data_IF_446624152602
#
_entry.id   IF_446624152602
#
_cell.length_a   1.000
_cell.length_b   1.000
_cell.length_c   1.000
_cell.angle_alpha   90.00
_cell.angle_beta   90.00
_cell.angle_gamma   90.00
#
_symmetry.space_group_name_H-M   'P 1'
#
loop_
_entity.id
_entity.type
_entity.pdbx_description
1 polymer ?
#
# COMPACT_ATOMS: atom_id res chain seq x y z
N UNK A 1 -33.56 32.01 -18.12
CA UNK A 1 -31.94 32.15 -18.42
C UNK A 1 -30.96 32.45 -17.81
N UNK A 2 -31.37 32.86 -16.71
CA UNK A 2 -30.61 32.90 -15.35
C UNK A 2 -29.90 31.72 -14.83
N UNK A 3 -30.78 30.56 -14.60
CA UNK A 3 -30.12 29.46 -13.89
C UNK A 3 -28.98 28.16 -14.52
N UNK A 4 -28.64 28.56 -16.19
CA UNK A 4 -27.67 27.65 -16.64
C UNK A 4 -26.04 28.53 -16.52
N UNK A 5 -26.37 29.52 -16.24
CA UNK A 5 -25.05 30.53 -15.80
C UNK A 5 -24.30 30.19 -13.98
N UNK A 6 -25.36 29.45 -13.53
CA UNK A 6 -24.43 29.41 -12.28
C UNK A 6 -24.16 27.73 -11.67
N UNK A 7 -24.87 27.06 -13.09
CA UNK A 7 -24.58 25.27 -12.91
C UNK A 7 -23.13 25.43 -13.82
N UNK A 8 -22.75 26.06 -14.45
CA UNK A 8 -21.72 25.97 -15.06
C UNK A 8 -20.51 26.73 -14.09
N UNK A 9 -21.09 27.58 -13.43
CA UNK A 9 -19.54 28.22 -12.66
C UNK A 9 -19.58 27.73 -11.32
N UNK A 10 -19.93 26.86 -10.46
CA UNK A 10 -19.57 25.78 -9.36
C UNK A 10 -19.67 24.47 -9.94
N UNK A 11 -19.67 23.60 -11.54
CA UNK A 11 -18.79 22.51 -11.42
C UNK A 11 -17.20 23.24 -11.76
N UNK A 12 -17.36 24.58 -12.72
CA UNK A 12 -15.84 25.31 -12.59
C UNK A 12 -15.08 25.19 -11.63
N UNK A 13 -15.64 25.71 -10.14
CA UNK A 13 -15.39 25.69 -9.20
C UNK A 13 -14.69 24.77 -8.38
N UNK A 14 -15.44 23.72 -8.68
CA UNK A 14 -14.95 22.29 -7.69
C UNK A 14 -13.75 21.85 -8.89
N UNK A 15 -13.84 21.61 -10.11
CA UNK A 15 -12.31 21.74 -10.50
C UNK A 15 -11.08 22.51 -9.77
N UNK A 16 -11.56 24.05 -10.34
CA UNK A 16 -9.86 24.94 -9.77
C UNK A 16 -9.66 24.04 -8.26
N UNK A 17 -10.80 23.88 -7.27
CA UNK A 17 -10.82 23.06 -6.03
C UNK A 17 -9.91 22.12 -5.86
N UNK A 18 -10.11 21.22 -6.69
CA UNK A 18 -9.24 20.14 -7.13
C UNK A 18 -7.76 19.73 -7.66
N UNK A 19 -7.50 20.84 -8.55
CA UNK A 19 -6.58 21.41 -9.26
C UNK A 19 -5.49 22.13 -8.05
N UNK A 20 -6.26 22.83 -7.46
CA UNK A 20 -5.61 23.54 -6.18
C UNK A 20 -4.57 22.95 -5.33
N UNK A 21 -5.80 21.25 -5.01
CA UNK A 21 -5.64 20.20 -3.98
C UNK A 21 -4.48 19.71 -4.40
N UNK A 22 -4.55 19.07 -6.06
CA UNK A 22 -3.52 18.30 -6.74
C UNK A 22 -2.13 19.09 -6.55
N UNK A 23 -2.09 20.48 -6.88
CA UNK A 23 -0.76 21.43 -6.86
C UNK A 23 -0.32 21.56 -5.22
N UNK A 24 -0.59 21.42 -4.08
CA UNK A 24 -1.07 21.64 -2.93
C UNK A 24 -0.06 20.04 -2.62
N UNK A 25 -0.80 19.09 -3.03
CA UNK A 25 0.21 17.42 -3.01
C UNK A 25 1.56 17.63 -3.47
N UNK A 26 1.20 18.19 -5.11
CA UNK A 26 2.77 18.73 -5.51
C UNK A 26 3.63 18.98 -4.75
N UNK A 27 3.29 20.32 -4.43
CA UNK A 27 4.45 21.06 -3.35
C UNK A 27 4.54 20.24 -2.07
N UNK A 28 3.93 19.56 -1.16
CA UNK A 28 4.48 18.96 -1.02
C UNK A 28 5.43 17.95 -0.70
N UNK A 29 5.26 16.80 -2.46
CA UNK A 29 6.19 15.95 -2.46
C UNK A 29 7.70 16.61 -2.73
N UNK A 30 7.32 17.71 -3.59
CA UNK A 30 8.83 18.06 -3.45
C UNK A 30 9.61 18.88 -2.41
N UNK A 31 8.83 19.80 -1.67
CA UNK A 31 9.34 19.67 -0.12
C UNK A 31 10.26 18.29 0.36
N UNK A 32 9.62 17.59 0.34
CA UNK A 32 9.47 15.85 0.95
C UNK A 32 10.88 15.52 0.10
N UNK A 33 10.96 15.24 -1.36
CA UNK A 33 11.65 15.13 -2.05
C UNK A 33 13.24 15.96 -1.76
N UNK A 34 13.15 17.33 -1.49
CA UNK A 34 14.43 18.28 -1.21
C UNK A 34 14.48 18.37 -0.05
N UNK A 35 14.15 17.85 1.24
CA UNK A 35 14.36 17.57 2.17
C UNK A 35 15.23 16.00 2.06
N UNK A 36 14.50 15.29 1.56
CA UNK A 36 15.10 13.84 1.72
C UNK A 36 16.67 14.08 1.01
N UNK A 37 16.59 14.96 0.06
CA UNK A 37 17.76 15.09 -1.08
C UNK A 37 19.06 16.02 -0.17
N UNK A 38 18.45 17.10 1.26
CA UNK A 38 19.64 18.03 1.85
C UNK A 38 20.26 17.01 2.90
N UNK A 39 19.18 16.12 3.97
CA UNK A 39 19.26 15.09 4.66
C UNK A 39 20.61 14.18 4.11
N UNK A 40 20.27 13.43 2.69
CA UNK A 40 21.46 12.58 2.09
C UNK A 40 22.63 13.06 1.89
N UNK A 41 22.64 14.62 1.99
CA UNK A 41 23.93 15.26 1.34
C UNK A 41 24.76 15.79 2.76
N UNK A 42 24.17 15.94 4.14
CA UNK A 42 24.39 16.21 4.58
C UNK A 42 25.20 15.01 5.54
N UNK A 43 24.27 13.80 5.54
CA UNK A 43 24.71 12.28 5.63
C UNK A 43 26.66 11.77 5.16
N UNK A 44 26.00 12.51 3.42
CA UNK A 44 27.64 12.20 2.58
C UNK A 44 28.61 12.90 3.19
N UNK A 45 28.70 14.21 3.29
CA UNK A 45 29.41 15.11 4.34
C UNK A 45 30.03 14.80 5.40
N UNK A 46 29.26 14.62 6.38
CA UNK A 46 29.58 13.96 7.72
C UNK A 46 30.55 12.43 7.31
N UNK A 47 29.70 11.56 6.45
CA UNK A 47 30.89 10.40 6.16
C UNK A 47 32.76 10.93 5.53
N UNK A 48 32.27 11.76 4.62
CA UNK A 48 33.43 12.51 3.93
C UNK A 48 34.65 13.03 4.94
N UNK A 49 33.84 13.75 6.14
CA UNK A 49 35.29 14.17 7.28
C UNK A 49 35.32 13.05 8.44
N UNK A 50 34.35 12.22 8.54
CA UNK A 50 34.97 10.65 9.19
C UNK A 50 36.09 9.94 8.64
N UNK A 51 35.82 9.63 7.50
CA UNK A 51 37.15 9.36 6.75
C UNK A 51 38.15 9.44 6.22
N UNK A 52 38.54 11.45 6.26
CA UNK A 52 39.74 11.82 6.50
C UNK A 52 40.32 12.00 8.14
N UNK A 53 39.62 11.42 8.75
CA UNK A 53 40.47 11.70 10.17
C UNK A 53 41.09 9.84 10.43
N UNK A 54 41.14 9.06 9.71
CA UNK A 54 41.21 7.81 10.00
C UNK A 54 42.30 7.45 8.76
N UNK A 55 42.93 8.38 8.29
CA UNK A 55 44.11 8.40 7.67
C UNK A 55 45.49 8.80 7.94
N UNK A 56 45.44 9.37 9.09
CA UNK A 56 46.78 10.05 9.76
C UNK A 56 46.99 9.70 11.04
N UNK A 57 46.70 8.31 11.38
CA UNK A 57 47.40 7.13 12.49
C UNK A 57 48.64 6.42 11.76
N UNK A 58 49.38 7.12 11.37
CA UNK A 58 50.68 6.33 11.43
C UNK A 58 51.70 5.94 12.92
N UNK A 59 51.38 4.35 13.01
CA UNK A 59 52.29 4.28 14.45
C UNK A 59 53.71 4.91 14.05
N UNK A 60 54.32 5.38 15.16
CA UNK A 60 55.01 6.46 14.91
C UNK A 60 56.06 5.42 15.96
N UNK A 61 57.27 4.80 15.69
CA UNK A 61 57.63 3.68 16.55
C UNK A 61 58.18 4.38 17.64
N UNK A 62 57.97 3.14 18.79
CA UNK A 62 58.13 4.00 19.69
C UNK A 62 59.04 3.30 20.51
N UNK A 63 60.67 3.67 20.08
CA UNK A 63 61.67 3.34 20.58
C UNK A 63 63.00 3.75 19.84
N UNK A 64 63.43 4.65 19.89
CA UNK A 64 65.06 5.33 19.85
C UNK A 64 65.83 5.87 20.81
N UNK A 65 66.61 5.36 20.84
CA UNK A 65 67.76 5.80 22.56
C UNK A 65 68.17 7.50 21.96
N UNK A 66 68.08 8.02 22.87
CA UNK A 66 68.81 9.61 22.24
C UNK A 66 70.11 9.65 21.99
N UNK A 67 70.61 9.51 20.82
CA UNK A 67 71.88 9.87 20.45
C UNK A 67 72.29 10.98 20.72
N UNK A 68 73.58 11.25 21.59
CA UNK A 68 74.28 11.85 22.05
C UNK A 68 75.20 12.79 20.83
N UNK A 69 74.97 14.20 20.49
CA UNK A 69 76.18 14.77 19.89
C UNK A 69 77.26 14.00 20.33
N UNK A 70 78.49 13.91 19.51
CA UNK A 70 79.78 13.95 19.87
C UNK A 70 79.93 14.08 18.07
N UNK A 71 80.78 15.50 17.99
CA UNK A 71 81.17 16.10 16.71
C UNK A 71 82.90 14.97 16.99
N UNK A 72 82.88 14.64 15.43
CA UNK A 72 84.12 14.73 14.60
C UNK A 72 84.01 14.20 13.12
N UNK A 73 84.19 14.76 12.03
CA UNK A 73 84.03 14.41 10.89
C UNK A 73 84.96 13.65 10.00
N UNK A 74 84.63 12.88 9.89
CA UNK A 74 85.23 12.00 9.01
C UNK A 74 84.14 11.20 8.10
N UNK A 75 84.23 11.97 6.70
CA UNK A 75 83.52 10.96 5.55
C UNK A 75 82.17 9.78 5.91
N UNK A 76 81.51 10.61 6.10
CA UNK A 76 79.81 10.09 6.00
C UNK A 76 80.17 9.76 4.49
N UNK A 77 79.73 8.28 3.97
CA UNK A 77 79.87 7.94 2.70
C UNK A 77 78.52 8.47 1.90
N UNK A 78 79.12 9.85 1.13
CA UNK A 78 78.30 10.35 0.48
C UNK A 78 77.13 9.73 -0.32
N UNK A 79 77.61 8.52 -0.83
CA UNK A 79 76.56 7.52 -1.74
C UNK A 79 76.80 6.57 -1.05
N UNK A 80 75.35 5.42 -1.44
CA UNK A 80 75.50 4.37 -1.01
C UNK A 80 76.66 3.26 -1.20
N UNK A 81 77.11 3.92 -2.72
CA UNK A 81 78.37 3.03 -2.92
C UNK A 81 80.03 2.98 -2.43
N UNK A 82 80.04 3.91 -1.37
CA UNK A 82 81.23 4.19 -0.51
C UNK A 82 81.04 3.64 1.21
N UNK A 83 79.88 2.62 1.33
CA UNK A 83 79.03 1.92 1.98
C UNK A 83 80.12 0.57 2.18
N UNK A 84 80.54 0.25 3.34
CA UNK A 84 80.81 -1.54 3.31
C UNK A 84 80.37 -2.42 2.31
N UNK A 85 80.32 -3.54 1.48
CA UNK A 85 79.86 -4.14 0.89
C UNK A 85 78.68 -4.59 1.44
N UNK A 86 79.13 -5.29 2.68
CA UNK A 86 77.47 -5.94 3.85
C UNK A 86 76.38 -4.84 3.52
N UNK A 87 77.09 -3.52 4.02
CA UNK A 87 75.76 -2.91 3.81
C UNK A 87 75.40 -2.28 2.95
N UNK A 88 76.28 -2.30 1.79
CA UNK A 88 75.34 -2.22 -0.03
C UNK A 88 73.93 -2.93 -0.22
N UNK A 89 74.27 -4.41 0.30
CA UNK A 89 73.49 -5.47 0.23
C UNK A 89 72.30 -5.76 1.00
N UNK A 90 72.27 -4.92 1.95
CA UNK A 90 71.48 -4.88 2.98
C UNK A 90 70.70 -3.51 2.45
N UNK A 91 71.18 -2.59 2.01
CA UNK A 91 70.80 -1.87 1.40
C UNK A 91 69.82 -2.02 0.01
N UNK A 92 70.06 -2.81 -0.63
CA UNK A 92 70.11 -3.28 -2.19
C UNK A 92 68.33 -4.38 -1.62
N UNK A 93 68.68 -5.35 -0.63
CA UNK A 93 67.62 -6.52 -0.07
C UNK A 93 66.26 -5.04 0.60
N UNK A 94 66.59 -4.31 1.61
CA UNK A 94 66.05 -3.57 1.79
C UNK A 94 64.49 -2.29 0.57
N UNK A 95 65.65 -2.27 -0.06
CA UNK A 95 65.00 -1.61 -1.50
C UNK A 95 63.89 -2.91 -1.99
N UNK A 96 64.52 -4.00 -2.35
CA UNK A 96 63.43 -5.29 -2.83
C UNK A 96 62.53 -5.68 -2.17
N UNK A 97 62.70 -5.59 -0.71
CA UNK A 97 61.66 -6.02 -0.44
C UNK A 97 60.68 -4.52 0.02
N UNK A 98 61.05 -3.89 -0.17
CA UNK A 98 59.89 -2.44 -0.22
C UNK A 98 59.53 -2.36 -1.51
N UNK A 99 59.92 -2.57 -2.27
CA UNK A 99 59.59 -2.71 -4.05
C UNK A 99 58.10 -3.87 -3.57
N UNK A 100 58.61 -5.22 -3.32
CA UNK A 100 57.81 -6.35 -3.22
C UNK A 100 56.40 -5.86 -2.34
N UNK A 101 56.73 -5.19 -1.24
CA UNK A 101 55.54 -5.04 -0.41
C UNK A 101 54.77 -3.42 -0.73
N UNK A 102 55.31 -2.57 -1.98
CA UNK A 102 54.20 -1.51 -2.49
C UNK A 102 53.72 -2.32 -3.78
N UNK A 103 54.13 -3.04 -4.48
CA UNK A 103 53.38 -3.74 -5.08
C UNK A 103 52.23 -5.01 -4.67
N UNK A 104 52.64 -5.37 -3.67
CA UNK A 104 51.75 -6.38 -3.49
C UNK A 104 50.69 -5.42 -2.30
N UNK A 105 50.55 -3.91 -1.51
CA UNK A 105 50.03 -3.22 -1.17
C UNK A 105 48.96 -2.50 -2.38
N UNK A 106 49.59 -2.22 -3.70
CA UNK A 106 48.64 -1.53 -4.84
C UNK A 106 47.64 -3.38 -5.41
N UNK A 107 48.53 -4.09 -5.61
CA UNK A 107 47.46 -5.12 -6.18
C UNK A 107 46.42 -5.26 -4.66
N UNK A 108 46.55 -5.67 -3.62
CA UNK A 108 45.57 -5.49 -2.74
C UNK A 108 44.43 -4.46 -3.06
N UNK A 109 44.85 -3.31 -2.98
CA UNK A 109 44.02 -2.29 -3.12
C UNK A 109 43.43 -1.90 -4.30
N UNK A 110 43.79 -2.83 -5.75
CA UNK A 110 43.02 -3.10 -7.10
C UNK A 110 42.19 -4.51 -6.59
N UNK A 111 42.26 -5.13 -6.15
CA UNK A 111 41.37 -6.47 -5.78
C UNK A 111 40.44 -6.07 -4.54
N UNK A 112 40.71 -5.20 -3.51
CA UNK A 112 39.61 -4.67 -2.90
C UNK A 112 38.61 -3.87 -3.70
N UNK A 113 39.06 -2.87 -4.63
CA UNK A 113 38.09 -2.12 -4.91
C UNK A 113 37.20 -3.23 -6.31
N UNK A 114 37.92 -4.13 -6.73
CA UNK A 114 37.25 -5.30 -8.04
C UNK A 114 36.29 -5.65 -6.93
N UNK A 115 36.84 -6.51 -6.28
CA UNK A 115 35.37 -6.62 -5.11
C UNK A 115 34.37 -6.24 -4.69
N UNK A 116 34.26 -4.68 -4.20
CA UNK A 116 33.57 -3.70 -3.54
C UNK A 116 32.62 -4.09 -5.29
N UNK A 117 33.19 -3.59 -6.30
CA UNK A 117 32.49 -3.13 -7.35
C UNK A 117 31.48 -4.54 -7.80
N UNK A 118 32.02 -5.43 -7.99
CA UNK A 118 31.57 -6.58 -8.12
C UNK A 118 30.27 -7.05 -6.94
N UNK A 119 30.14 -7.15 -5.89
CA UNK A 119 29.13 -6.85 -4.95
C UNK A 119 28.52 -5.66 -5.42
N UNK A 120 28.77 -4.26 -5.60
CA UNK A 120 27.84 -3.63 -5.81
C UNK A 120 26.95 -3.77 -7.00
N UNK A 121 27.35 -4.49 -8.08
CA UNK A 121 27.14 -4.77 -9.44
C UNK A 121 25.90 -6.15 -8.94
N UNK A 122 26.04 -6.90 -8.09
CA UNK A 122 25.90 -8.37 -7.63
C UNK A 122 24.52 -7.70 -6.50
N UNK A 123 24.60 -6.95 -6.14
CA UNK A 123 23.64 -6.05 -5.16
C UNK A 123 22.56 -5.40 -6.16
N UNK A 124 23.12 -4.74 -7.33
CA UNK A 124 22.28 -3.94 -8.74
C UNK A 124 21.32 -5.03 -9.04
N UNK A 125 21.84 -5.99 -9.08
CA UNK A 125 20.92 -7.14 -10.56
C UNK A 125 20.07 -7.60 -9.27
N UNK A 126 20.44 -8.15 -7.65
CA UNK A 126 19.84 -8.68 -7.09
C UNK A 126 18.44 -8.03 -6.92
N UNK A 127 18.64 -6.21 -6.45
CA UNK A 127 17.66 -5.36 -6.74
C UNK A 127 16.65 -5.18 -7.30
N UNK A 128 16.58 -5.47 -9.36
CA UNK A 128 16.25 -5.21 -9.91
C UNK A 128 15.42 -6.53 -10.48
N UNK A 129 15.97 -7.36 -9.96
CA UNK A 129 15.10 -8.71 -10.62
C UNK A 129 14.34 -8.59 -9.14
N UNK A 130 14.54 -8.39 -7.67
CA UNK A 130 13.21 -8.52 -6.99
C UNK A 130 12.20 -7.20 -7.35
N UNK A 131 12.56 -6.35 -7.78
CA UNK A 131 11.48 -5.47 -8.37
C UNK A 131 10.63 -6.09 -9.60
N UNK A 132 11.15 -6.18 -10.30
CA UNK A 132 10.85 -7.30 -11.50
C UNK A 132 9.81 -8.41 -10.98
N UNK A 133 10.47 -9.12 -9.80
CA UNK A 133 9.12 -10.14 -9.48
C UNK A 133 8.36 -9.43 -8.49
N UNK A 134 8.23 -8.77 -7.78
CA UNK A 134 7.47 -7.98 -6.82
C UNK A 134 6.55 -7.33 -8.51
N UNK A 135 6.64 -6.58 -9.32
CA UNK A 135 5.87 -6.35 -10.33
C UNK A 135 5.06 -7.33 -11.46
N UNK A 136 5.84 -8.57 -11.06
CA UNK A 136 5.36 -9.52 -11.95
C UNK A 136 6.03 -9.64 -13.35
N UNK A 137 7.27 -9.04 -13.52
CA UNK A 137 7.53 -9.35 -14.88
C UNK A 137 8.42 -10.56 -14.97
N UNK A 138 8.40 -11.55 -15.64
CA UNK A 138 8.99 -13.15 -15.07
C UNK A 138 10.50 -12.79 -15.57
N UNK A 139 11.05 -13.74 -15.33
CA UNK A 139 12.77 -13.99 -15.29
C UNK A 139 13.59 -13.43 -16.41
N UNK A 140 12.95 -12.33 -17.50
CA UNK A 140 13.40 -12.19 -18.59
C UNK A 140 14.28 -10.60 -18.11
N UNK A 141 15.60 -10.43 -18.57
CA UNK A 141 16.64 -9.16 -17.62
C UNK A 141 15.97 -8.27 -18.13
N UNK A 142 14.80 -8.09 -16.96
CA UNK A 142 13.80 -6.52 -17.12
C UNK A 142 15.04 -5.61 -17.45
N UNK A 143 14.59 -4.61 -18.73
CA UNK A 143 14.88 -3.52 -19.11
C UNK A 143 14.36 -2.78 -17.75
N UNK A 144 14.90 -1.61 -17.79
CA UNK A 144 14.63 -0.33 -16.79
C UNK A 144 13.47 -0.15 -17.10
N UNK A 145 13.16 0.71 -18.29
CA UNK A 145 12.20 1.01 -19.09
C UNK A 145 10.44 0.12 -19.12
N UNK A 146 10.80 -1.05 -19.09
CA UNK A 146 9.70 -2.22 -18.85
C UNK A 146 9.49 -2.31 -17.21
N UNK A 147 10.25 -1.93 -16.46
CA UNK A 147 9.76 -1.68 -15.11
C UNK A 147 9.26 -0.64 -14.77
N UNK A 148 9.97 0.03 -15.06
CA UNK A 148 8.83 1.76 -15.30
C UNK A 148 7.79 1.64 -16.05
N UNK A 149 7.41 1.03 -16.63
CA UNK A 149 5.83 0.96 -17.34
C UNK A 149 5.24 -0.13 -16.50
N UNK A 150 6.03 -0.97 -15.93
CA UNK A 150 5.02 -2.11 -15.19
C UNK A 150 4.94 -1.65 -13.51
N UNK A 151 5.43 -0.67 -13.09
CA UNK A 151 5.18 -0.05 -11.89
C UNK A 151 4.37 1.12 -12.00
N UNK A 152 4.42 1.57 -13.53
CA UNK A 152 2.72 3.16 -13.66
C UNK A 152 1.55 1.91 -13.98
N UNK A 153 1.41 1.13 -15.07
CA UNK A 153 0.48 0.29 -14.97
C UNK A 153 0.05 -0.60 -13.80
N UNK A 154 0.72 -0.93 -12.70
CA UNK A 154 0.41 -1.46 -11.08
C UNK A 154 -0.40 -0.17 -10.89
N UNK A 155 0.37 1.17 -10.59
CA UNK A 155 -0.27 2.08 -10.16
C UNK A 155 -1.64 2.47 -10.73
N UNK A 156 -1.78 2.39 -11.82
CA UNK A 156 -2.55 2.74 -12.72
C UNK A 156 -3.95 2.07 -11.83
N UNK A 157 -3.89 0.90 -12.30
CA UNK A 157 -4.54 -0.22 -11.88
C UNK A 157 -4.99 0.01 -10.41
N UNK A 158 -4.13 0.33 -9.56
CA UNK A 158 -4.54 0.05 -8.38
C UNK A 158 -5.18 1.32 -7.81
N UNK A 159 -5.33 2.62 -8.45
CA UNK A 159 -6.09 3.63 -8.09
C UNK A 159 -7.76 3.30 -8.64
N UNK A 160 -7.37 2.83 -9.97
CA UNK A 160 -8.82 2.48 -10.37
C UNK A 160 -9.25 1.40 -9.57
N UNK A 161 -9.11 0.29 -9.14
CA UNK A 161 -9.57 -0.48 -8.11
C UNK A 161 -9.94 -0.08 -6.70
N UNK A 162 -8.88 0.97 -6.42
CA UNK A 162 -9.42 1.70 -4.73
C UNK A 162 -10.38 2.89 -5.12
N UNK A 163 -10.69 3.34 -6.24
CA UNK A 163 -11.81 4.06 -7.00
C UNK A 163 -12.92 3.45 -7.24
N UNK A 164 -13.11 2.40 -7.70
CA UNK A 164 -14.19 1.53 -7.83
C UNK A 164 -14.79 1.08 -6.14
N UNK A 165 -13.95 0.31 -5.41
CA UNK A 165 -14.13 -0.18 -4.16
C UNK A 165 -14.52 0.89 -3.20
N UNK A 166 -13.92 2.08 -3.12
CA UNK A 166 -14.81 3.16 -2.65
C UNK A 166 -15.88 3.46 -3.00
N UNK A 167 -16.16 3.76 -4.29
CA UNK A 167 -17.36 3.96 -5.07
C UNK A 167 -18.67 3.09 -4.28
N UNK A 168 -17.92 1.71 -4.29
CA UNK A 168 -18.95 0.43 -3.74
C UNK A 168 -19.27 0.66 -2.35
N UNK A 169 -18.55 1.05 -1.42
CA UNK A 169 -18.57 1.40 -0.40
C UNK A 169 -19.70 2.53 -0.04
N UNK A 170 -19.20 3.58 -0.52
CA UNK A 170 -20.06 4.79 -0.45
C UNK A 170 -21.89 4.39 -1.29
N UNK A 171 -22.03 3.95 -2.18
CA UNK A 171 -23.03 3.08 -2.26
C UNK A 171 -23.73 2.46 -1.38
N UNK A 172 -23.13 1.26 -0.88
CA UNK A 172 -23.48 0.36 0.42
C UNK A 172 -23.38 1.46 1.39
N UNK A 173 -22.94 2.24 2.22
CA UNK A 173 -23.40 3.12 3.08
C UNK A 173 -25.01 4.15 2.99
N UNK A 174 -24.52 4.83 1.61
CA UNK A 174 -25.84 5.42 1.41
C UNK A 174 -27.05 4.56 1.26
N UNK A 175 -27.08 3.62 0.79
CA UNK A 175 -28.01 2.58 0.90
C UNK A 175 -28.63 2.32 2.41
N UNK A 176 -27.45 1.88 3.06
CA UNK A 176 -27.87 1.64 4.51
C UNK A 176 -28.73 2.42 5.59
N UNK A 177 -27.71 4.24 5.28
CA UNK A 177 -28.38 4.81 5.83
C UNK A 177 -29.83 5.49 5.48
N UNK A 178 -30.29 5.34 3.71
CA UNK A 178 -31.44 5.63 3.51
C UNK A 178 -32.58 4.21 4.21
N UNK A 179 -32.17 3.27 4.12
CA UNK A 179 -32.89 1.77 4.68
C UNK A 179 -33.47 2.42 5.93
N UNK A 180 -32.05 2.58 7.37
CA UNK A 180 -32.34 3.06 8.48
C UNK A 180 -33.28 4.76 8.20
N UNK A 181 -32.98 5.43 7.72
CA UNK A 181 -33.82 6.53 7.62
C UNK A 181 -35.48 6.12 7.18
N UNK A 182 -35.65 5.17 6.62
CA UNK A 182 -37.18 4.98 6.09
C UNK A 182 -37.40 4.29 7.68
N UNK A 183 -36.78 3.42 8.47
CA UNK A 183 -37.35 3.06 9.35
C UNK A 183 -38.67 1.84 9.60
N UNK A 184 -39.41 2.02 9.93
CA UNK A 184 -40.58 1.13 9.98
C UNK A 184 -41.72 1.51 9.08
N UNK A 185 -41.15 2.32 8.33
CA UNK A 185 -41.89 3.04 7.42
C UNK A 185 -41.66 1.86 6.09
N UNK A 186 -43.52 1.59 5.60
CA UNK A 186 -43.15 0.78 5.13
C UNK A 186 -43.49 1.65 3.13
N UNK A 187 -42.09 1.98 2.88
CA UNK A 187 -41.96 2.68 1.54
C UNK A 187 -41.10 1.11 0.64
N UNK A 188 -41.66 1.35 -0.88
CA UNK A 188 -40.95 0.89 -1.66
C UNK A 188 -39.44 1.51 -1.97
N UNK A 189 -38.51 0.72 -1.74
CA UNK A 189 -37.17 1.44 -1.45
C UNK A 189 -36.66 1.82 -2.87
N UNK A 190 -36.83 0.93 -4.37
CA UNK A 190 -36.52 0.65 -5.62
C UNK A 190 -37.45 2.34 -6.11
N UNK A 191 -38.49 2.39 -5.28
CA UNK A 191 -39.00 3.91 -6.39
C UNK A 191 -38.89 5.05 -5.17
N UNK A 192 -38.48 4.97 -4.04
CA UNK A 192 -37.54 6.08 -3.35
C UNK A 192 -36.54 6.51 -3.71
N UNK A 193 -35.74 5.55 -4.12
CA UNK A 193 -33.91 5.60 -4.94
C UNK A 193 -34.21 6.26 -6.08
N UNK A 194 -35.43 5.88 -6.93
CA UNK A 194 -35.34 6.35 -7.72
C UNK A 194 -35.98 8.58 -7.89
N UNK A 195 -36.94 8.31 -6.81
CA UNK A 195 -37.24 9.92 -6.18
C UNK A 195 -36.37 10.21 -6.15
N UNK A 196 -35.45 9.64 -5.00
CA UNK A 196 -34.05 10.67 -4.64
C UNK A 196 -33.44 11.21 -5.83
N UNK A 197 -33.14 10.03 -6.74
CA UNK A 197 -32.56 10.39 -8.21
C UNK A 197 -32.82 11.41 -8.93
N UNK A 198 -33.94 11.45 -9.08
CA UNK A 198 -35.14 12.40 -9.69
C UNK A 198 -35.00 13.70 -9.05
N UNK A 199 -34.68 13.85 -7.65
CA UNK A 199 -34.86 15.02 -6.93
C UNK A 199 -33.39 15.53 -6.77
N UNK A 200 -32.39 15.01 -7.33
CA UNK A 200 -30.76 15.46 -7.32
C UNK A 200 -30.73 15.07 -5.51
N UNK A 201 -31.49 14.38 -4.69
CA UNK A 201 -31.25 14.25 -3.63
C UNK A 201 -29.82 13.42 -3.06
N UNK A 202 -29.41 12.90 -3.87
CA UNK A 202 -28.11 12.47 -3.76
C UNK A 202 -26.90 13.14 -4.25
N UNK A 203 -27.00 14.40 -4.60
CA UNK A 203 -26.23 15.60 -4.34
C UNK A 203 -25.72 16.27 -3.14
N UNK A 204 -26.34 16.30 -2.04
CA UNK A 204 -26.83 16.85 -1.18
C UNK A 204 -26.41 16.13 -0.10
N UNK A 205 -25.99 14.71 -0.29
CA UNK A 205 -25.86 13.62 0.64
C UNK A 205 -23.64 13.51 0.54
N UNK A 206 -23.45 14.00 1.46
CA UNK A 206 -21.78 13.89 1.45
C UNK A 206 -21.69 12.26 2.35
N UNK A 207 -21.50 11.37 2.14
CA UNK A 207 -20.71 10.22 2.65
C UNK A 207 -19.57 10.48 3.53
N UNK A 208 -18.80 11.41 3.05
CA UNK A 208 -17.80 11.53 4.07
C UNK A 208 -17.74 12.97 5.15
N UNK A 209 -19.29 13.76 5.33
CA UNK A 209 -19.27 14.54 5.88
C UNK A 209 -19.40 13.63 7.38
N UNK A 210 -19.23 14.62 8.30
CA UNK A 210 -19.74 13.92 9.88
C UNK A 210 -21.27 14.02 10.07
N UNK A 211 -22.28 15.02 9.72
CA UNK A 211 -23.40 14.91 9.54
C UNK A 211 -24.18 14.27 8.62
N UNK A 212 -23.54 13.16 8.10
CA UNK A 212 -24.06 12.90 7.04
C UNK A 212 -25.60 11.52 7.01
N UNK A 213 -25.89 11.44 8.34
CA UNK A 213 -27.00 10.79 8.61
C UNK A 213 -28.30 11.38 9.10
N UNK A 214 -28.18 12.64 9.05
CA UNK A 214 -28.58 13.79 9.11
C UNK A 214 -29.21 14.33 7.78
N UNK A 215 -28.43 14.77 7.05
CA UNK A 215 -28.88 14.89 5.56
C UNK A 215 -29.19 13.97 4.82
N UNK A 216 -29.33 12.32 5.14
CA UNK A 216 -29.42 11.44 4.63
C UNK A 216 -31.27 11.41 5.25
N UNK A 217 -31.24 11.59 6.13
CA UNK A 217 -32.74 11.77 7.26
C UNK A 217 -33.63 12.98 6.74
N UNK A 218 -32.92 13.94 6.30
CA UNK A 218 -33.62 15.32 5.56
C UNK A 218 -34.07 15.12 4.47
N UNK A 219 -33.08 14.65 3.24
CA UNK A 219 -33.62 14.10 1.78
C UNK A 219 -34.83 13.33 2.16
N UNK A 220 -34.52 12.20 3.01
CA UNK A 220 -35.62 11.26 2.14
C UNK A 220 -37.01 11.29 3.03
N UNK A 221 -36.84 12.49 4.29
CA UNK A 221 -37.82 13.05 4.51
C UNK A 221 -38.79 14.02 3.51
N UNK A 222 -37.41 14.89 2.83
CA UNK A 222 -38.12 15.55 2.16
C UNK A 222 -38.80 15.15 0.98
N UNK A 223 -38.37 13.79 0.49
CA UNK A 223 -38.85 13.16 -0.99
C UNK A 223 -40.20 12.34 -0.08
N UNK A 224 -40.39 12.02 0.67
CA UNK A 224 -41.59 11.12 1.29
C UNK A 224 -42.50 12.68 1.17
N UNK A 225 -42.67 13.75 1.70
CA UNK A 225 -43.29 14.87 1.99
C UNK A 225 -43.57 15.33 0.60
N UNK A 226 -42.89 15.34 -0.53
CA UNK A 226 -43.26 15.70 -1.28
C UNK A 226 -44.31 14.74 -2.54
N UNK A 227 -43.71 13.09 -2.03
CA UNK A 227 -44.43 11.96 -2.42
C UNK A 227 -45.30 11.50 -1.65
N UNK A 228 -45.91 11.30 -1.31
CA UNK A 228 -47.00 10.78 -0.13
C UNK A 228 -47.61 9.39 -0.74
N UNK A 229 -47.24 9.34 -2.12
CA UNK A 229 -47.98 8.12 -2.16
C UNK A 229 -46.87 6.90 -2.38
N UNK A 230 -45.49 7.13 -2.04
CA UNK A 230 -44.36 6.54 -1.60
C UNK A 230 -45.00 5.41 -0.60
N UNK A 231 -45.26 6.36 0.25
CA UNK A 231 -45.55 5.63 2.00
C UNK A 231 -46.94 4.57 1.30
N UNK A 232 -47.07 3.59 1.37
CA UNK A 232 -47.91 2.27 1.53
C UNK A 232 -48.73 2.71 2.75
N UNK A 233 -49.78 3.11 2.21
CA UNK A 233 -50.81 3.35 3.14
C UNK A 233 -51.21 1.53 3.27
N UNK A 234 -51.33 1.29 4.76
CA UNK A 234 -51.10 -0.20 4.88
C UNK A 234 -53.33 0.00 4.79
N UNK A 235 -53.59 -0.64 3.84
CA UNK A 235 -54.47 -1.46 3.90
C UNK A 235 -54.60 -2.48 4.49
N UNK A 236 -55.88 -2.48 5.17
CA UNK A 236 -55.85 -3.53 6.32
C UNK A 236 -55.72 -4.91 6.12
N UNK A 237 -55.23 -5.29 7.19
CA UNK A 237 -54.83 -7.08 6.91
C UNK A 237 -56.54 -7.45 6.54
N UNK A 238 -56.89 -7.97 5.26
CA UNK A 238 -57.68 -9.15 5.26
C UNK A 238 -57.49 -9.99 5.91
N UNK A 239 -58.32 -10.46 7.04
CA UNK A 239 -57.76 -11.55 7.87
C UNK A 239 -58.04 -12.88 7.10
N UNK A 240 -56.92 -13.42 6.50
CA UNK A 240 -57.25 -14.58 5.79
C UNK A 240 -56.16 -15.46 7.08
N UNK A 241 -57.66 -16.64 7.74
CA UNK A 241 -57.44 -17.28 8.73
C UNK A 241 -56.39 -18.24 7.97
N UNK A 242 -55.15 -18.39 8.89
CA UNK A 242 -54.09 -19.42 8.24
C UNK A 242 -53.85 -20.64 8.47
N UNK A 243 -55.62 -20.91 9.31
CA UNK A 243 -55.06 -22.28 10.25
C UNK A 243 -56.26 -23.75 9.44
N UNK A 244 -56.27 -23.01 7.84
CA UNK A 244 -56.87 -24.19 7.21
C UNK A 244 -56.90 -24.45 5.40
N UNK A 245 -55.06 -23.82 5.79
CA UNK A 245 -54.41 -24.13 4.40
C UNK A 245 -53.47 -25.04 4.14
N UNK A 246 -53.45 -25.95 5.24
CA UNK A 246 -52.77 -27.30 5.24
C UNK A 246 -53.23 -28.09 4.23
N UNK A 247 -52.59 -27.70 3.08
CA UNK A 247 -53.09 -28.21 1.14
C UNK A 247 -52.05 -29.44 1.64
N UNK A 248 -52.76 -30.71 1.76
CA UNK A 248 -52.84 -32.10 1.29
C UNK A 248 -51.65 -33.10 0.72
N UNK A 249 -50.48 -32.37 0.82
CA UNK A 249 -49.09 -33.13 0.60
C UNK A 249 -47.74 -32.84 1.37
N UNK A 250 -48.32 -32.35 2.93
CA UNK A 250 -46.96 -31.93 3.60
C UNK A 250 -47.12 -33.65 4.36
N UNK A 251 -45.57 -34.32 4.78
CA UNK A 251 -45.21 -35.36 5.55
C UNK A 251 -46.20 -34.72 7.43
N UNK A 252 -46.59 -36.14 7.38
CA UNK A 252 -47.18 -35.97 8.58
C UNK A 252 -46.64 -36.12 10.10
N UNK A 253 -46.22 -35.56 11.13
CA UNK A 253 -44.83 -35.67 12.19
C UNK A 253 -45.93 -36.49 13.06
N UNK A 254 -45.21 -36.85 13.97
CA UNK A 254 -45.62 -37.75 15.06
C UNK A 254 -46.46 -37.33 15.94
N UNK A 255 -46.30 -35.33 16.20
CA UNK A 255 -47.17 -35.21 16.98
C UNK A 255 -49.04 -34.94 16.47
N UNK A 256 -49.04 -34.41 15.19
CA UNK A 256 -49.98 -34.81 14.21
C UNK A 256 -51.00 -36.21 14.69
N UNK A 257 -50.09 -37.78 14.27
CA UNK A 257 -50.54 -38.62 14.39
C UNK A 257 -50.90 -38.74 15.95
N UNK A 258 -50.79 -37.95 16.86
CA UNK A 258 -51.68 -38.20 18.15
C UNK A 258 -52.71 -37.57 18.12
N UNK A 259 -53.22 -36.78 17.46
CA UNK A 259 -54.26 -35.72 17.33
C UNK A 259 -55.42 -37.09 16.21
N UNK A 260 -54.86 -37.42 15.21
CA UNK A 260 -55.44 -37.71 14.40
C UNK A 260 -56.43 -39.01 14.56
N UNK A 261 -57.24 -39.35 13.98
CA UNK A 261 -58.33 -40.57 14.27
C UNK A 261 -57.81 -41.66 13.32
N UNK A 262 -58.19 -42.95 14.20
CA UNK A 262 -57.56 -44.36 13.19
C UNK A 262 -58.06 -44.34 11.96
N UNK A 263 -58.76 -43.77 11.58
CA UNK A 263 -59.61 -43.71 10.38
C UNK A 263 -58.21 -43.11 8.72
N UNK A 264 -57.96 -41.85 9.58
CA UNK A 264 -57.25 -40.85 8.91
C UNK A 264 -55.82 -41.35 9.07
N UNK A 265 -55.35 -42.33 10.03
CA UNK A 265 -53.81 -42.62 9.93
C UNK A 265 -53.59 -43.82 9.51
N UNK A 266 -54.85 -44.38 9.03
CA UNK A 266 -54.98 -45.55 8.07
C UNK A 266 -54.79 -45.16 6.69
N UNK A 267 -55.63 -43.81 6.54
CA UNK A 267 -55.66 -43.52 4.76
C UNK A 267 -54.01 -42.48 4.71
N UNK A 268 -53.54 -42.43 5.68
CA UNK A 268 -52.06 -41.54 5.50
C UNK A 268 -50.68 -42.30 5.24
N UNK A 269 -51.04 -43.56 6.02
CA UNK A 269 -50.37 -44.82 5.71
C UNK A 269 -50.08 -45.42 4.24
N UNK A 270 -51.53 -45.56 3.72
CA UNK A 270 -51.91 -46.01 2.35
C UNK A 270 -51.56 -45.19 1.18
N UNK A 271 -51.59 -43.63 1.51
CA UNK A 271 -51.04 -42.45 0.78
C UNK A 271 -49.22 -42.58 1.06
N UNK A 272 -48.64 -42.53 1.70
CA UNK A 272 -46.79 -42.79 1.95
C UNK A 272 -46.66 -41.63 2.42
N UNK A 273 -47.81 -41.15 3.30
CA UNK A 273 -47.26 -39.82 4.11
C UNK A 273 -46.78 -40.03 5.14
N UNK A 274 -46.28 -41.26 5.93
CA UNK A 274 -46.10 -41.71 6.88
C UNK A 274 -45.00 -42.49 6.70
N UNK A 275 -44.14 -42.85 5.57
CA UNK A 275 -43.24 -43.76 5.31
C UNK A 275 -41.98 -43.70 6.11
N UNK A 276 -41.69 -41.74 6.05
CA UNK A 276 -40.18 -41.30 6.62
C UNK A 276 -40.37 -41.64 8.58
N UNK A 277 -41.88 -42.12 8.75
CA UNK A 277 -41.68 -42.44 10.44
C UNK A 277 -41.26 -43.94 10.62
N UNK A 278 -41.95 -44.26 9.63
CA UNK A 278 -41.68 -46.15 9.46
C UNK A 278 -40.57 -46.89 9.16
N UNK A 279 -39.66 -45.89 8.17
CA UNK A 279 -38.42 -46.10 8.08
C UNK A 279 -37.64 -45.84 9.32
N UNK A 280 -37.28 -46.60 10.54
CA UNK A 280 -36.15 -46.48 11.47
C UNK A 280 -36.02 -47.72 12.37
#
# INVERSE_FOLDING_TARGET
MSDNVQATTDTAQAAATAADAAQNAAATAADAAQNAAATAADAAQNAAVNATQAATATPTPANMPPQQNQGQATDAPNSVDALPEWAQNMVRDLRDENAKHRNKAKTAAEEATQREQQQAEAARNELVHNIAKALGLADEEPNPQQLLEAANNKTTEQQKQITELTEQLHSYKRDAAIADAIGDRRVNHNLLKAALHLDNGYKDIDVTSDNFTDQVSEAVNRVLDANPELVQVTRGKSGVDSNTTRNGSDPLTRDDLKTMSAEDINKAVREGRLDHLMQS
#
